data_IF_887655136369
#
_entry.id   IF_887655136369
#
_cell.length_a   1.000
_cell.length_b   1.000
_cell.length_c   1.000
_cell.angle_alpha   90.00
_cell.angle_beta   90.00
_cell.angle_gamma   90.00
#
_symmetry.space_group_name_H-M   'P 1'
#
loop_
_entity.id
_entity.type
_entity.pdbx_description
1 polymer ?
#
# COMPACT_ATOMS: atom_id res chain seq x y z
N UNK A 1 6.82 -5.84 14.71
CA UNK A 1 5.72 -5.54 14.33
C UNK A 1 6.81 -5.53 12.85
N UNK A 2 7.80 -4.96 12.80
CA UNK A 2 8.69 -5.09 11.67
C UNK A 2 9.21 -6.49 11.02
N UNK A 3 9.08 -7.30 11.78
CA UNK A 3 9.42 -8.73 11.98
C UNK A 3 8.61 -9.47 11.29
N UNK A 4 7.44 -9.10 11.15
CA UNK A 4 6.45 -9.98 10.33
C UNK A 4 6.52 -8.86 8.74
N UNK A 5 6.72 -8.06 8.47
CA UNK A 5 6.93 -7.40 6.84
C UNK A 5 8.13 -8.40 6.90
N UNK A 6 9.44 -9.02 7.58
CA UNK A 6 10.26 -9.88 7.02
C UNK A 6 9.70 -11.64 6.81
N UNK A 7 8.93 -12.04 7.26
CA UNK A 7 8.20 -12.99 7.36
C UNK A 7 7.26 -13.28 6.22
N UNK A 8 6.80 -12.12 5.83
CA UNK A 8 5.90 -11.96 4.85
C UNK A 8 6.47 -11.69 3.35
N UNK A 9 7.68 -10.88 3.48
CA UNK A 9 8.43 -10.78 2.53
C UNK A 9 9.40 -12.71 1.98
N UNK A 10 9.36 -13.07 2.93
CA UNK A 10 9.92 -13.92 2.67
C UNK A 10 9.29 -15.50 2.02
N UNK A 11 8.01 -15.12 2.54
CA UNK A 11 6.75 -16.14 1.96
C UNK A 11 6.20 -15.34 0.76
N UNK A 12 6.67 -14.38 0.33
CA UNK A 12 6.09 -13.63 -1.23
C UNK A 12 7.23 -13.99 -1.92
N UNK A 13 8.29 -14.05 -1.59
CA UNK A 13 9.92 -14.73 -2.37
C UNK A 13 9.88 -16.66 -2.35
N UNK A 14 9.23 -17.10 -1.55
CA UNK A 14 9.34 -18.31 -1.54
C UNK A 14 8.17 -18.94 -2.58
N UNK A 15 7.16 -18.34 -2.50
CA UNK A 15 6.15 -18.30 -3.22
C UNK A 15 6.59 -17.86 -5.36
N UNK A 16 7.50 -17.06 -5.16
CA UNK A 16 7.75 -16.98 -6.49
C UNK A 16 8.57 -17.81 -7.02
N UNK A 17 9.59 -18.65 -6.07
CA UNK A 17 10.65 -19.28 -6.26
C UNK A 17 10.15 -21.14 -6.53
N UNK A 18 8.89 -21.03 -5.49
CA UNK A 18 9.14 -22.84 -5.17
C UNK A 18 7.48 -22.85 -6.05
N UNK A 19 6.66 -21.65 -6.53
CA UNK A 19 5.40 -22.53 -7.21
C UNK A 19 5.64 -21.61 -8.35
N UNK A 20 6.09 -20.55 -8.97
CA UNK A 20 6.27 -19.99 -10.35
C UNK A 20 7.37 -20.27 -10.82
N UNK A 21 8.67 -20.61 -10.30
CA UNK A 21 9.83 -20.83 -10.82
C UNK A 21 10.53 -19.72 -11.16
N UNK A 22 10.23 -18.86 -10.47
CA UNK A 22 10.84 -17.97 -11.36
C UNK A 22 12.55 -17.31 -10.92
N UNK A 23 13.35 -17.21 -11.98
CA UNK A 23 14.73 -17.02 -11.64
C UNK A 23 14.83 -16.34 -10.19
N UNK A 24 16.66 -16.46 -9.79
CA UNK A 24 16.72 -15.89 -8.86
C UNK A 24 17.21 -13.78 -9.40
N UNK A 25 17.46 -13.44 -10.30
CA UNK A 25 17.41 -12.02 -10.37
C UNK A 25 15.90 -11.58 -10.28
N UNK A 26 14.87 -12.12 -10.74
CA UNK A 26 13.84 -11.73 -10.74
C UNK A 26 13.17 -11.39 -8.94
N UNK A 27 13.73 -12.95 -8.45
CA UNK A 27 13.51 -12.69 -6.95
C UNK A 27 14.00 -12.16 -6.07
N UNK A 28 15.52 -11.90 -6.34
CA UNK A 28 16.28 -10.10 -5.69
C UNK A 28 15.77 -9.28 -5.98
N UNK A 29 15.24 -8.95 -7.22
CA UNK A 29 14.19 -7.27 -7.55
C UNK A 29 13.32 -7.06 -6.77
N UNK A 30 12.48 -8.24 -6.65
CA UNK A 30 11.21 -7.93 -5.57
C UNK A 30 11.73 -8.03 -4.33
N UNK A 31 12.66 -8.61 -3.44
CA UNK A 31 13.33 -8.20 -2.55
C UNK A 31 13.86 -7.17 -2.29
N UNK A 32 14.96 -6.44 -2.89
CA UNK A 32 15.16 -4.88 -3.06
C UNK A 32 14.27 -3.95 -2.78
N UNK A 33 13.39 -4.07 -4.14
CA UNK A 33 11.81 -3.46 -4.11
C UNK A 33 11.04 -3.02 -3.24
N UNK A 34 10.95 -4.39 -1.98
CA UNK A 34 10.29 -4.69 -0.73
C UNK A 34 10.78 -3.88 0.21
N UNK A 35 11.98 -4.06 0.17
CA UNK A 35 13.11 -3.44 1.11
C UNK A 35 13.06 -2.08 1.23
N UNK A 36 13.22 -1.65 -0.24
CA UNK A 36 13.37 0.11 -0.53
C UNK A 36 12.18 0.68 0.16
N UNK A 37 10.99 0.39 -0.60
CA UNK A 37 9.53 0.75 -0.81
C UNK A 37 8.62 0.52 1.04
N UNK A 38 8.61 -0.28 1.01
CA UNK A 38 7.67 -0.91 2.58
C UNK A 38 8.38 -0.36 3.69
N UNK A 39 9.52 -0.04 3.91
CA UNK A 39 10.00 0.15 5.58
C UNK A 39 10.16 1.62 5.11
N UNK A 40 10.90 1.87 6.14
CA UNK A 40 11.54 3.10 6.47
C UNK A 40 10.42 4.27 7.01
N UNK A 41 9.45 4.08 7.34
CA UNK A 41 8.10 4.81 7.41
C UNK A 41 8.06 4.58 8.64
N UNK A 42 6.94 5.84 9.44
CA UNK A 42 6.22 5.68 10.61
C UNK A 42 5.91 4.60 10.80
N UNK A 43 5.35 4.20 9.80
CA UNK A 43 4.06 2.53 10.12
C UNK A 43 3.48 2.60 10.66
N UNK A 44 2.35 4.06 10.86
CA UNK A 44 1.32 4.40 11.68
C UNK A 44 0.22 4.04 11.52
N UNK A 45 -0.13 3.55 10.19
CA UNK A 45 -1.20 3.09 9.48
C UNK A 45 -1.58 1.32 9.89
N UNK A 46 -0.28 0.93 9.74
CA UNK A 46 0.05 -0.82 10.44
C UNK A 46 -0.07 -1.35 11.65
N UNK A 47 0.29 -0.11 12.01
CA UNK A 47 0.64 0.15 13.87
C UNK A 47 -0.95 0.01 14.34
N UNK A 48 -1.71 1.30 14.06
CA UNK A 48 -3.32 1.61 14.02
C UNK A 48 -4.37 0.01 14.06
N UNK A 49 -3.89 -0.64 13.29
CA UNK A 49 -5.05 -1.96 13.19
C UNK A 49 -4.79 -2.59 14.55
N UNK A 50 -3.24 -2.83 14.85
CA UNK A 50 -2.92 -3.42 16.29
C UNK A 50 -3.63 -2.58 17.81
N UNK A 51 -3.39 -1.29 17.29
CA UNK A 51 -4.48 -0.69 18.96
C UNK A 51 -5.50 -0.75 18.66
N UNK A 52 -5.91 -0.37 17.41
CA UNK A 52 -7.46 -1.15 16.88
C UNK A 52 -8.12 -2.17 17.82
N UNK A 53 -7.25 -3.41 17.57
CA UNK A 53 -7.62 -4.86 17.73
C UNK A 53 -7.86 -4.84 19.12
N UNK A 54 -6.64 -4.45 19.64
CA UNK A 54 -6.23 -4.18 21.03
C UNK A 54 -7.84 -3.57 21.92
N UNK A 55 -8.32 -2.34 21.77
CA UNK A 55 -9.00 -1.07 22.06
C UNK A 55 -10.22 -2.25 22.30
N UNK A 56 -10.51 -3.06 20.77
CA UNK A 56 -11.77 -3.32 21.01
C UNK A 56 -11.88 -4.99 21.79
N UNK A 57 -10.82 -5.35 22.76
CA UNK A 57 -11.10 -6.82 23.18
C UNK A 57 -10.78 -6.06 25.02
N UNK A 58 -11.70 -4.77 24.77
CA UNK A 58 -11.83 -4.69 26.45
C UNK A 58 -11.43 -4.50 27.43
N UNK A 59 -10.23 -4.35 27.43
CA UNK A 59 -9.08 -4.95 28.41
C UNK A 59 -8.84 -6.25 28.88
N UNK A 60 -9.22 -7.39 27.79
CA UNK A 60 -8.71 -8.92 28.05
C UNK A 60 -7.64 -9.14 27.61
N UNK A 61 -7.36 -8.17 26.35
CA UNK A 61 -6.03 -8.28 25.67
C UNK A 61 -6.39 -9.34 24.60
N UNK A 62 -5.40 -9.55 23.23
CA UNK A 62 -5.14 -9.98 21.86
C UNK A 62 -4.99 -11.37 22.72
N UNK A 63 -4.98 -12.18 22.16
CA UNK A 63 -4.13 -13.67 22.03
C UNK A 63 -3.10 -13.46 20.28
N UNK A 64 -1.94 -14.15 21.19
CA UNK A 64 -1.19 -14.21 20.47
C UNK A 64 -1.37 -14.30 18.92
N UNK A 65 -1.85 -15.36 18.40
CA UNK A 65 -2.58 -15.50 17.05
C UNK A 65 -3.58 -14.14 16.61
N UNK A 66 -4.33 -13.63 17.48
CA UNK A 66 -5.16 -12.67 17.02
C UNK A 66 -4.19 -11.14 16.66
N UNK A 67 -3.16 -11.33 18.00
CA UNK A 67 -1.98 -10.15 17.47
C UNK A 67 -1.11 -9.97 16.48
N UNK A 68 -0.96 -11.58 16.17
CA UNK A 68 -0.02 -11.72 14.96
C UNK A 68 -1.07 -11.20 13.24
N UNK A 69 -2.10 -11.64 12.96
CA UNK A 69 -3.47 -11.68 12.02
C UNK A 69 -3.70 -10.00 12.25
N UNK A 70 -3.89 -9.43 13.37
CA UNK A 70 -3.74 -8.03 13.00
C UNK A 70 -2.43 -7.23 12.44
N UNK A 71 -1.26 -7.68 13.11
CA UNK A 71 0.03 -7.22 12.47
C UNK A 71 0.10 -7.53 10.71
N UNK A 72 -0.25 -8.62 10.43
CA UNK A 72 0.09 -9.29 9.12
C UNK A 72 -0.99 -8.11 8.35
N UNK A 73 -2.58 -7.59 8.93
CA UNK A 73 -3.24 -6.97 8.28
C UNK A 73 -2.97 -5.63 8.17
N UNK A 74 -2.26 -5.14 9.20
CA UNK A 74 -1.51 -3.82 9.25
C UNK A 74 -0.50 -3.89 7.84
N UNK A 75 0.37 -4.88 7.60
CA UNK A 75 1.47 -4.70 7.20
C UNK A 75 0.74 -4.82 5.40
N UNK A 76 -0.18 -5.64 4.99
CA UNK A 76 -1.31 -5.21 3.93
C UNK A 76 -1.49 -3.96 3.99
N UNK A 77 -2.01 -3.33 4.77
CA UNK A 77 -2.28 -1.55 4.68
C UNK A 77 -0.46 -1.22 4.41
N UNK A 78 0.43 -1.43 4.78
CA UNK A 78 1.54 0.22 4.83
C UNK A 78 2.01 -0.72 3.32
N UNK A 79 1.46 -2.23 2.61
CA UNK A 79 2.04 -2.50 1.33
C UNK A 79 1.35 -2.18 0.56
N UNK A 80 -0.10 -1.60 0.86
CA UNK A 80 -0.71 -1.10 -0.02
C UNK A 80 -0.60 0.49 -0.25
N UNK A 81 -0.03 1.22 1.00
CA UNK A 81 0.37 2.21 0.71
C UNK A 81 1.78 2.43 0.01
N UNK A 82 2.49 1.55 0.42
CA UNK A 82 3.72 1.47 -1.09
C UNK A 82 3.34 1.37 -2.34
N UNK A 83 2.49 0.71 -2.60
CA UNK A 83 1.88 0.41 -4.17
C UNK A 83 1.94 1.92 -4.32
N UNK A 84 0.60 2.85 -3.92
CA UNK A 84 -0.10 3.90 -4.00
C UNK A 84 1.72 4.96 -4.23
N UNK A 85 2.04 5.16 -3.37
CA UNK A 85 3.42 5.76 -3.36
C UNK A 85 4.38 5.50 -4.02
N UNK A 86 4.67 4.61 -5.15
CA UNK A 86 5.50 4.37 -6.51
C UNK A 86 5.13 4.34 -7.17
N UNK A 87 3.25 4.18 -7.11
CA UNK A 87 2.55 5.33 -8.19
C UNK A 87 2.96 6.53 -8.71
N UNK A 88 2.67 7.40 -7.35
CA UNK A 88 2.57 8.16 -7.30
C UNK A 88 3.54 9.53 -7.72
N UNK A 89 5.03 8.75 -7.19
CA UNK A 89 6.06 9.49 -7.33
C UNK A 89 6.50 9.71 -8.93
N UNK A 90 5.80 8.22 -9.60
CA UNK A 90 6.12 8.82 -10.99
C UNK A 90 5.38 9.43 -11.87
N UNK A 91 3.79 9.67 -11.63
CA UNK A 91 2.67 9.78 -11.89
C UNK A 91 3.26 12.31 -11.39
N UNK A 92 3.53 12.26 -10.56
CA UNK A 92 3.90 13.69 -9.91
C UNK A 92 5.62 13.80 -10.35
N UNK A 93 6.22 13.13 -10.89
CA UNK A 93 7.58 13.08 -11.35
C UNK A 93 8.46 13.53 -9.93
N UNK A 94 7.89 12.79 -8.72
CA UNK A 94 8.87 13.52 -7.88
C UNK A 94 10.49 13.01 -7.62
N UNK A 95 10.95 13.32 -6.74
CA UNK A 95 12.89 13.60 -6.46
C UNK A 95 13.25 12.30 -5.51
N UNK A 96 11.99 12.78 -4.65
CA UNK A 96 12.52 11.91 -3.36
C UNK A 96 11.22 11.77 -2.06
N UNK A 97 11.98 10.62 -1.97
CA UNK A 97 10.57 9.82 -0.90
C UNK A 97 10.97 9.61 0.47
N UNK A 98 10.90 9.75 1.50
CA UNK A 98 11.70 9.12 3.03
C UNK A 98 12.71 9.55 2.83
N UNK A 99 13.23 10.39 2.52
CA UNK A 99 14.69 10.95 2.40
C UNK A 99 15.73 10.17 1.44
N UNK A 100 14.88 9.28 0.49
CA UNK A 100 16.29 8.73 -0.63
C UNK A 100 15.31 9.07 -1.73
N UNK A 101 15.85 8.88 -2.83
CA UNK A 101 15.42 9.34 -4.27
C UNK A 101 14.36 8.45 -4.22
N UNK A 102 13.26 8.39 -5.26
CA UNK A 102 12.28 7.93 -5.52
C UNK A 102 12.13 6.79 -5.92
N UNK A 103 11.77 5.43 -5.96
CA UNK A 103 12.07 4.47 -6.80
C UNK A 103 12.36 4.18 -7.97
N UNK A 104 11.39 5.08 -8.55
CA UNK A 104 11.56 5.15 -10.23
C UNK A 104 12.78 5.98 -10.60
N UNK A 105 13.07 7.14 -9.89
CA UNK A 105 14.58 7.70 -10.31
C UNK A 105 15.80 6.82 -9.97
N UNK A 106 15.80 5.20 -9.26
CA UNK A 106 16.90 4.72 -9.37
C UNK A 106 17.25 4.83 -11.02
N UNK A 107 18.76 4.43 -11.67
CA UNK A 107 19.06 4.65 -12.89
C UNK A 107 18.45 3.14 -13.67
N UNK A 108 18.91 1.93 -12.66
CA UNK A 108 17.93 0.50 -13.21
C UNK A 108 16.69 0.51 -13.13
N UNK A 109 15.75 1.27 -12.34
CA UNK A 109 14.39 0.92 -12.37
C UNK A 109 13.22 2.04 -13.29
N UNK A 110 13.30 3.10 -13.64
CA UNK A 110 12.88 3.60 -14.29
C UNK A 110 11.15 3.78 -14.23
N UNK A 111 10.60 3.69 -15.34
CA UNK A 111 9.29 3.14 -15.66
C UNK A 111 9.07 1.51 -15.61
N UNK A 112 9.67 0.68 -15.29
CA UNK A 112 9.99 -0.29 -14.09
C UNK A 112 8.55 -0.41 -13.26
N UNK A 113 9.43 0.60 -12.39
CA UNK A 113 8.59 0.90 -10.96
C UNK A 113 6.73 0.99 -11.59
N UNK A 114 6.47 1.37 -12.23
CA UNK A 114 4.92 0.88 -13.08
C UNK A 114 4.12 -0.59 -12.57
N UNK A 115 5.21 -1.27 -13.09
CA UNK A 115 4.93 -2.88 -12.73
C UNK A 115 5.27 -3.37 -11.47
N UNK A 116 6.12 -2.68 -10.69
CA UNK A 116 6.47 -3.07 -9.46
C UNK A 116 5.77 -2.31 -8.28
N UNK A 117 4.77 -1.30 -8.81
CA UNK A 117 3.33 -0.88 -8.34
C UNK A 117 2.28 -1.83 -8.18
N UNK A 118 2.08 -2.37 -9.30
CA UNK A 118 1.23 -3.43 -9.22
C UNK A 118 1.92 -4.97 -8.92
N UNK A 119 2.77 -5.40 -8.81
CA UNK A 119 3.13 -6.40 -7.55
C UNK A 119 3.18 -6.37 -6.42
N UNK A 120 3.48 -4.57 -5.46
CA UNK A 120 2.67 -5.02 -4.37
C UNK A 120 1.35 -4.90 -3.99
N UNK A 121 0.65 -4.29 -4.80
CA UNK A 121 -0.80 -4.16 -4.58
C UNK A 121 -1.19 -5.99 -4.86
N UNK A 122 -0.83 -6.88 -5.81
CA UNK A 122 -0.93 -7.93 -6.21
C UNK A 122 -0.54 -9.04 -4.85
N UNK A 123 0.65 -8.71 -3.81
CA UNK A 123 1.34 -9.62 -2.99
C UNK A 123 0.55 -9.21 -2.04
N UNK A 124 -0.47 -8.19 -1.66
CA UNK A 124 -1.81 -7.40 -0.60
C UNK A 124 -2.62 -8.94 -0.74
N UNK A 125 -2.87 -8.98 -2.20
CA UNK A 125 -4.42 -10.30 -1.94
C UNK A 125 -3.85 -11.64 -2.40
N UNK A 126 -2.71 -11.92 -2.17
CA UNK A 126 -2.30 -13.15 -1.64
C UNK A 126 -1.61 -13.29 -0.51
N UNK A 127 -1.21 -12.37 0.33
CA UNK A 127 -1.38 -12.69 1.38
C UNK A 127 -2.48 -12.31 2.14
N UNK A 128 -3.46 -11.69 2.40
CA UNK A 128 -5.28 -11.60 2.33
C UNK A 128 -5.82 -13.00 1.87
N UNK A 129 -4.86 -13.64 1.23
CA UNK A 129 -5.53 -15.13 0.60
C UNK A 129 -5.06 -15.91 1.33
N UNK A 130 -3.65 -16.30 2.06
CA UNK A 130 -2.98 -16.96 2.92
C UNK A 130 -3.34 -17.18 4.68
N UNK A 131 -3.87 -15.86 4.82
CA UNK A 131 -3.78 -15.91 6.34
C UNK A 131 -5.45 -15.80 6.46
N UNK A 132 -6.14 -14.87 5.63
CA UNK A 132 -7.33 -14.39 5.95
C UNK A 132 -8.79 -15.72 5.29
N UNK A 133 -8.67 -16.39 4.18
CA UNK A 133 -9.34 -17.21 3.44
C UNK A 133 -10.49 -18.28 4.39
N UNK A 134 -9.59 -19.11 5.20
CA UNK A 134 -10.66 -20.00 6.48
C UNK A 134 -11.47 -18.64 7.05
N UNK A 135 -11.53 -17.28 7.09
CA UNK A 135 -11.86 -16.17 8.27
C UNK A 135 -13.29 -16.35 7.45
N UNK A 136 -14.35 -15.79 8.26
CA UNK A 136 -15.61 -15.88 7.85
C UNK A 136 -15.83 -14.03 7.20
N UNK A 137 -15.20 -13.65 6.97
CA UNK A 137 -14.81 -12.25 6.91
C UNK A 137 -13.89 -12.31 6.40
N UNK A 138 -13.45 -12.78 5.16
CA UNK A 138 -12.63 -13.11 4.16
C UNK A 138 -13.03 -12.06 2.99
N UNK A 139 -14.12 -12.57 2.80
CA UNK A 139 -14.70 -11.29 1.53
C UNK A 139 -14.65 -10.21 1.46
N UNK A 140 -15.28 -9.71 2.93
CA UNK A 140 -15.44 -8.54 3.64
C UNK A 140 -14.01 -7.67 3.37
N UNK A 141 -12.83 -8.00 4.14
CA UNK A 141 -11.81 -7.55 3.71
C UNK A 141 -11.46 -7.66 2.55
N UNK A 142 -11.56 -8.16 1.66
CA UNK A 142 -11.15 -8.08 -0.10
C UNK A 142 -11.81 -7.20 -0.69
N UNK A 143 -13.07 -7.14 -0.35
CA UNK A 143 -14.18 -6.11 -1.15
C UNK A 143 -13.88 -4.46 -0.01
N UNK A 144 -13.49 -4.68 0.93
CA UNK A 144 -12.65 -3.13 1.90
C UNK A 144 -11.62 -3.06 1.13
N UNK A 145 -10.75 -3.76 0.72
CA UNK A 145 -9.45 -3.34 0.15
C UNK A 145 -9.69 -2.40 -1.29
N UNK A 146 -10.27 -3.31 -2.29
CA UNK A 146 -10.72 -3.17 -3.18
C UNK A 146 -11.50 -1.54 -3.43
N UNK A 147 -12.66 -0.96 -2.63
CA UNK A 147 -13.17 -0.31 -2.21
C UNK A 147 -12.30 1.03 -1.70
N UNK A 148 -11.42 0.71 -0.80
CA UNK A 148 -10.34 1.93 -0.31
C UNK A 148 -9.09 1.85 -1.76
N UNK A 149 -8.87 1.28 -2.79
CA UNK A 149 -8.00 1.49 -3.69
C UNK A 149 -9.25 2.68 -4.80
N UNK A 150 -10.07 1.81 -4.97
CA UNK A 150 -11.31 3.05 -5.91
C UNK A 150 -11.01 4.09 -5.68
N UNK A 151 -11.22 4.36 -4.29
CA UNK A 151 -11.89 6.07 -3.77
C UNK A 151 -10.31 5.85 -4.13
N UNK A 152 -9.19 5.80 -3.89
CA UNK A 152 -8.04 6.26 -3.33
C UNK A 152 -7.81 7.01 -4.73
N UNK A 153 -8.33 6.18 -6.13
CA UNK A 153 -7.79 6.46 -7.25
C UNK A 153 -8.40 7.14 -7.64
N UNK A 154 -10.00 7.48 -7.79
CA UNK A 154 -10.87 8.52 -7.42
C UNK A 154 -10.28 9.78 -7.24
N UNK A 155 -9.51 10.15 -5.89
CA UNK A 155 -8.86 11.15 -5.83
C UNK A 155 -8.04 11.86 -6.58
N UNK A 156 -6.58 10.47 -6.65
CA UNK A 156 -5.80 10.54 -7.93
C UNK A 156 -5.89 11.35 -8.87
N UNK A 157 -7.32 10.65 -9.57
CA UNK A 157 -7.78 11.21 -10.75
C UNK A 157 -8.36 12.46 -10.61
N UNK A 158 -8.84 13.27 -10.24
CA UNK A 158 -9.27 14.27 -9.63
C UNK A 158 -8.08 15.53 -9.37
N UNK A 159 -6.96 14.52 -8.89
CA UNK A 159 -5.95 15.38 -8.30
C UNK A 159 -5.22 15.98 -9.76
N UNK A 160 -4.47 14.86 -10.24
CA UNK A 160 -4.16 14.62 -11.78
C UNK A 160 -4.59 15.33 -12.88
N UNK A 161 -5.68 15.46 -12.67
CA UNK A 161 -6.42 16.44 -13.57
C UNK A 161 -7.52 17.52 -13.64
N UNK A 162 -7.12 18.63 -12.46
CA UNK A 162 -7.06 19.56 -11.09
C UNK A 162 -6.56 20.67 -12.19
N UNK A 163 -5.82 20.43 -13.00
CA UNK A 163 -5.19 21.37 -14.19
C UNK A 163 -5.41 20.93 -15.58
N UNK A 164 -5.78 21.53 -16.91
CA UNK A 164 -5.76 20.63 -18.03
C UNK A 164 -4.06 20.37 -18.63
N UNK A 165 -3.85 19.49 -19.29
CA UNK A 165 -2.56 19.40 -18.96
C UNK A 165 -1.21 19.85 -20.68
N UNK A 166 -2.75 20.35 -21.48
CA UNK A 166 -2.66 20.63 -22.46
C UNK A 166 -2.69 22.12 -22.88
N UNK A 167 -3.37 22.89 -21.78
CA UNK A 167 -4.65 23.90 -21.65
C UNK A 167 -4.08 24.98 -20.76
N UNK A 168 -4.65 26.33 -21.17
CA UNK A 168 -4.13 27.20 -20.42
C UNK A 168 -4.43 27.25 -19.36
N UNK A 169 -3.76 27.74 -17.92
CA UNK A 169 -4.39 27.66 -16.80
C UNK A 169 -5.46 27.96 -16.25
N UNK A 170 -6.54 27.41 -15.48
CA UNK A 170 -7.53 27.04 -15.28
C UNK A 170 -7.85 27.82 -13.85
N UNK A 171 -7.50 28.33 -13.21
CA UNK A 171 -8.22 28.73 -11.53
C UNK A 171 -9.15 28.93 -10.78
N UNK A 172 -9.99 28.82 -11.85
CA UNK A 172 -11.54 29.18 -11.49
C UNK A 172 -11.71 27.27 -10.82
N UNK A 173 -11.29 26.35 -11.78
CA UNK A 173 -11.50 24.92 -11.01
C UNK A 173 -10.74 24.49 -9.73
N UNK A 174 -9.91 26.01 -9.20
CA UNK A 174 -9.45 25.59 -7.34
C UNK A 174 -10.65 26.40 -6.19
N UNK A 175 -11.61 25.26 -6.42
CA UNK A 175 -12.55 25.31 -5.47
C UNK A 175 -12.64 24.98 -4.44
N UNK A 176 -12.95 25.12 -2.87
CA UNK A 176 -12.68 24.96 -1.49
C UNK A 176 -13.44 23.34 -1.75
N UNK A 177 -14.84 23.54 -2.29
CA UNK A 177 -15.36 22.12 -2.84
C UNK A 177 -14.54 20.87 -3.49
N UNK A 178 -14.11 21.09 -4.17
CA UNK A 178 -12.91 20.37 -4.81
C UNK A 178 -11.80 20.04 -4.14
N UNK A 179 -11.47 21.04 -3.46
CA UNK A 179 -9.87 20.26 -2.75
C UNK A 179 -10.60 19.43 -1.30
N UNK A 180 -11.78 19.77 -1.32
CA UNK A 180 -11.96 19.08 0.18
C UNK A 180 -12.59 17.66 -0.51
N UNK A 181 -13.08 17.37 -1.86
CA UNK A 181 -12.95 16.09 -2.74
C UNK A 181 -12.15 15.45 -2.80
N UNK A 182 -10.90 16.00 -3.54
CA UNK A 182 -9.94 15.23 -3.50
C UNK A 182 -8.95 14.91 -2.28
N UNK A 183 -9.53 16.07 -1.54
CA UNK A 183 -8.20 15.30 0.01
C UNK A 183 -9.37 14.36 0.94
N UNK A 184 -10.75 14.58 0.32
CA UNK A 184 -11.42 12.88 1.62
C UNK A 184 -11.10 12.10 0.48
N UNK A 185 -10.90 12.26 -0.81
CA UNK A 185 -10.57 10.17 -1.38
C UNK A 185 -9.04 10.31 -1.23
N UNK A 186 -8.33 11.10 -0.81
CA UNK A 186 -6.68 10.88 -0.80
C UNK A 186 -6.62 10.07 0.58
N UNK A 187 -7.23 10.65 1.48
CA UNK A 187 -7.25 10.14 3.03
C UNK A 187 -7.63 8.94 3.19
N UNK A 188 -8.49 8.60 2.10
CA UNK A 188 -9.45 7.40 3.04
C UNK A 188 -8.39 6.16 3.26
N UNK A 189 -7.19 6.41 3.22
CA UNK A 189 -6.17 5.42 3.85
C UNK A 189 -5.94 5.66 5.19
N UNK A 190 -6.33 6.50 5.37
CA UNK A 190 -6.17 7.42 7.13
C UNK A 190 -7.36 6.80 7.60
N UNK A 191 -8.65 7.34 7.30
CA UNK A 191 -10.21 7.62 7.69
C UNK A 191 -10.93 5.85 7.96
N UNK A 192 -10.57 4.66 6.72
CA UNK A 192 -10.52 3.43 6.99
C UNK A 192 -10.26 2.35 7.76
N UNK A 193 -9.04 3.26 8.64
CA UNK A 193 -8.49 2.61 9.95
C UNK A 193 -9.13 3.04 11.40
N UNK A 194 -10.08 4.09 11.46
CA UNK A 194 -10.82 4.52 12.59
C UNK A 194 -12.02 4.67 12.56
#
# INVERSE_FOLDING_TARGET
FVDICHELKNEVLDVMTKKYTMPTEAVEWVKEMIDYNCLGGKMNRGISVIHCAEALTQGKGLTPEARKKAAILGWCIEWLQAFFLVADDVMDDSITRRGQPCWYRLPKVKQIAINDAFLLESFVYSILKTYFRSEPYYIDLVELFHEVILQTEFGQLLDLTSQPLDGPTDLDRFTIERSVSIVSYFVVLMRSVL
#
